data_IF_899805508058
#
_entry.id   IF_899805508058
#
_cell.length_a   1.000
_cell.length_b   1.000
_cell.length_c   1.000
_cell.angle_alpha   90.00
_cell.angle_beta   90.00
_cell.angle_gamma   90.00
#
_symmetry.space_group_name_H-M   'P 1'
#
loop_
_entity.id
_entity.type
_entity.pdbx_description
1 polymer ?
#
# COMPACT_ATOMS: atom_id res chain seq x y z
N UNK A 1 -9.59 26.68 -34.72
CA UNK A 1 -9.41 26.71 -32.87
C UNK A 1 -9.93 25.38 -32.57
N UNK A 2 -9.07 24.68 -32.66
CA UNK A 2 -9.48 23.62 -31.94
C UNK A 2 -8.99 23.11 -30.72
N UNK A 3 -9.48 23.38 -29.53
CA UNK A 3 -9.47 23.31 -28.45
C UNK A 3 -8.87 21.91 -27.92
N UNK A 4 -7.86 21.33 -27.72
CA UNK A 4 -7.56 19.84 -27.32
C UNK A 4 -7.45 19.62 -26.05
N UNK A 5 -8.20 18.80 -25.23
CA UNK A 5 -8.80 18.67 -24.02
C UNK A 5 -7.26 18.06 -23.72
N UNK A 6 -6.31 18.70 -22.90
CA UNK A 6 -5.57 17.99 -22.02
C UNK A 6 -5.84 17.23 -20.77
N UNK A 7 -5.43 15.63 -20.90
CA UNK A 7 -5.40 15.07 -20.18
C UNK A 7 -4.57 14.90 -19.04
N UNK A 8 -5.10 15.55 -18.12
CA UNK A 8 -4.17 15.39 -16.24
C UNK A 8 -4.04 14.61 -16.11
N UNK A 9 -2.75 13.59 -16.24
CA UNK A 9 -2.78 12.54 -15.33
C UNK A 9 -2.25 13.01 -14.01
N UNK A 10 -3.33 12.60 -13.56
CA UNK A 10 -3.03 12.72 -11.64
C UNK A 10 -3.55 11.32 -11.31
N UNK A 11 -3.19 11.21 -10.05
CA UNK A 11 -3.29 10.43 -9.47
C UNK A 11 -5.03 9.71 -9.51
N UNK A 12 -4.95 8.40 -9.16
CA UNK A 12 -5.92 7.31 -9.14
C UNK A 12 -6.25 6.12 -10.24
N UNK A 13 -4.91 6.33 -11.06
CA UNK A 13 -5.06 5.27 -12.53
C UNK A 13 -5.16 4.04 -12.16
N UNK A 14 -4.73 3.42 -11.22
CA UNK A 14 -5.28 1.91 -11.30
C UNK A 14 -6.73 1.84 -10.96
N UNK A 15 -6.80 2.44 -9.71
CA UNK A 15 -8.46 2.56 -9.49
C UNK A 15 -9.35 2.41 -10.83
N UNK A 16 -9.19 3.44 -11.58
CA UNK A 16 -10.09 3.88 -12.70
C UNK A 16 -9.80 2.84 -13.63
N UNK A 17 -8.75 2.35 -13.65
CA UNK A 17 -8.61 0.81 -14.61
C UNK A 17 -9.32 0.22 -14.10
N UNK A 18 -9.10 -0.45 -12.54
CA UNK A 18 -9.93 -1.54 -12.21
C UNK A 18 -11.45 -1.19 -12.40
N UNK A 19 -11.96 -0.28 -12.32
CA UNK A 19 -13.54 0.06 -12.19
C UNK A 19 -13.63 -0.03 -13.66
N UNK A 20 -12.96 1.14 -14.96
CA UNK A 20 -13.54 0.39 -16.02
C UNK A 20 -13.57 -1.57 -16.37
N UNK A 21 -12.30 -2.03 -16.05
CA UNK A 21 -12.14 -3.55 -16.10
C UNK A 21 -13.68 -4.19 -15.96
N UNK A 22 -13.95 -4.14 -14.84
CA UNK A 22 -15.15 -4.36 -13.91
C UNK A 22 -16.46 -3.65 -14.62
N UNK A 23 -16.90 -2.91 -15.03
CA UNK A 23 -18.28 -1.99 -15.56
C UNK A 23 -18.06 -2.64 -17.22
N UNK A 24 -16.62 -2.91 -17.96
CA UNK A 24 -16.95 -3.53 -18.93
C UNK A 24 -17.30 -5.00 -19.16
N UNK A 25 -17.24 -5.81 -17.95
CA UNK A 25 -17.29 -7.16 -18.12
C UNK A 25 -18.76 -7.41 -17.31
N UNK A 26 -19.08 -6.44 -16.79
CA UNK A 26 -20.63 -6.32 -16.35
C UNK A 26 -22.09 -5.96 -17.94
N UNK A 27 -20.88 -5.07 -18.66
CA UNK A 27 -21.96 -4.69 -19.59
C UNK A 27 -21.63 -6.04 -21.13
N UNK A 28 -20.47 -6.52 -20.78
CA UNK A 28 -20.36 -7.71 -21.87
C UNK A 28 -21.56 -8.63 -21.62
N UNK A 29 -21.66 -8.91 -20.18
CA UNK A 29 -22.71 -10.04 -19.65
C UNK A 29 -23.85 -9.56 -19.97
N UNK A 30 -24.47 -8.01 -19.78
CA UNK A 30 -25.69 -7.93 -20.59
C UNK A 30 -25.98 -7.91 -22.10
N UNK A 31 -24.93 -7.75 -23.15
CA UNK A 31 -24.93 -8.13 -24.41
C UNK A 31 -25.55 -9.13 -24.95
N UNK A 32 -25.43 -10.25 -23.93
CA UNK A 32 -26.29 -11.39 -24.26
C UNK A 32 -27.36 -11.52 -24.28
N UNK A 33 -28.42 -12.13 -25.48
CA UNK A 33 -29.60 -11.97 -25.51
C UNK A 33 -30.31 -13.22 -24.52
N UNK A 34 -30.97 -12.57 -23.84
CA UNK A 34 -31.81 -12.97 -22.67
C UNK A 34 -31.35 -12.85 -21.85
N UNK A 35 -29.88 -12.21 -21.27
CA UNK A 35 -29.93 -11.60 -19.63
C UNK A 35 -30.25 -10.41 -19.15
N UNK A 36 -30.97 -10.09 -18.34
CA UNK A 36 -31.19 -9.34 -17.47
C UNK A 36 -30.49 -8.85 -16.43
N UNK A 37 -29.38 -7.80 -16.48
CA UNK A 37 -28.59 -8.23 -14.56
C UNK A 37 -28.90 -6.81 -13.96
N UNK A 38 -29.27 -7.80 -12.80
CA UNK A 38 -29.89 -7.25 -11.63
C UNK A 38 -28.82 -6.11 -11.17
N UNK A 39 -28.84 -4.65 -11.21
CA UNK A 39 -27.74 -4.05 -11.35
C UNK A 39 -27.60 -4.17 -9.77
N UNK A 40 -28.25 -4.37 -8.64
CA UNK A 40 -27.64 -4.73 -7.07
C UNK A 40 -26.98 -6.10 -6.96
N UNK A 41 -27.48 -7.25 -7.34
CA UNK A 41 -26.43 -8.34 -7.62
C UNK A 41 -25.26 -7.98 -8.23
N UNK A 42 -25.25 -7.02 -9.18
CA UNK A 42 -24.07 -7.02 -9.67
C UNK A 42 -23.08 -6.02 -9.17
N UNK A 43 -23.62 -5.43 -8.14
CA UNK A 43 -22.80 -3.97 -7.56
C UNK A 43 -22.36 -4.94 -6.50
N UNK A 44 -22.95 -5.39 -5.78
CA UNK A 44 -22.70 -6.22 -4.79
C UNK A 44 -21.24 -7.27 -5.03
N UNK A 45 -21.67 -8.07 -6.04
CA UNK A 45 -20.67 -8.15 -6.88
C UNK A 45 -19.36 -7.68 -7.30
N UNK A 46 -18.96 -6.45 -7.63
CA UNK A 46 -18.01 -5.86 -7.87
C UNK A 46 -17.67 -5.51 -6.51
N UNK A 47 -18.54 -5.31 -5.35
CA UNK A 47 -17.91 -4.74 -4.37
C UNK A 47 -16.73 -5.99 -3.70
N UNK A 48 -17.55 -7.20 -3.87
CA UNK A 48 -17.13 -8.33 -3.33
C UNK A 48 -15.94 -8.67 -3.90
N UNK A 49 -16.01 -8.21 -5.30
CA UNK A 49 -14.54 -8.57 -5.79
C UNK A 49 -13.06 -7.67 -5.33
N UNK A 50 -13.49 -6.69 -5.01
CA UNK A 50 -12.72 -5.55 -4.64
C UNK A 50 -12.37 -6.08 -3.65
N UNK A 51 -13.06 -6.03 -2.38
CA UNK A 51 -12.34 -6.99 -1.03
C UNK A 51 -11.90 -8.21 -1.53
N UNK A 52 -12.23 -9.25 -2.36
CA UNK A 52 -11.42 -10.22 -2.47
C UNK A 52 -9.81 -10.07 -3.28
N UNK A 53 -9.86 -9.06 -3.72
CA UNK A 53 -8.34 -8.56 -4.39
C UNK A 53 -7.69 -8.31 -3.75
N UNK A 54 -8.22 -7.32 -2.33
CA UNK A 54 -7.26 -6.61 -1.59
C UNK A 54 -7.01 -7.95 -0.63
N UNK A 55 -8.03 -8.64 -0.03
CA UNK A 55 -7.97 -10.08 0.58
C UNK A 55 -6.51 -10.67 -0.08
N UNK A 56 -6.64 -10.71 -1.09
CA UNK A 56 -5.66 -11.89 -1.54
C UNK A 56 -4.26 -11.36 -1.65
N UNK A 57 -4.15 -10.16 -2.36
CA UNK A 57 -2.97 -9.39 -1.63
C UNK A 57 -2.36 -9.20 -0.86
N UNK A 58 -3.26 -8.84 0.87
CA UNK A 58 -2.41 -8.64 1.78
C UNK A 58 -2.23 -9.86 2.39
N UNK A 59 -3.24 -11.72 1.87
CA UNK A 59 -2.28 -12.90 2.23
C UNK A 59 -1.40 -12.97 1.84
N UNK A 60 -0.85 -12.58 0.26
CA UNK A 60 0.40 -12.78 -0.47
C UNK A 60 1.27 -12.31 -0.02
N UNK A 61 1.25 -11.10 1.01
CA UNK A 61 2.38 -10.13 1.65
C UNK A 61 2.60 -10.42 3.10
N UNK A 62 1.51 -10.62 3.63
CA UNK A 62 1.33 -11.94 4.89
C UNK A 62 2.19 -13.05 5.11
N UNK A 63 1.97 -13.38 4.05
CA UNK A 63 3.02 -14.64 4.16
C UNK A 63 4.41 -14.47 3.42
N UNK A 64 4.75 -13.45 2.59
CA UNK A 64 5.92 -12.91 2.76
C UNK A 64 6.88 -12.80 3.61
N UNK A 65 6.24 -11.67 4.43
CA UNK A 65 6.36 -11.30 5.35
C UNK A 65 6.95 -12.43 7.23
N UNK A 66 6.10 -12.94 6.73
CA UNK A 66 6.42 -14.11 7.63
C UNK A 66 7.12 -15.48 7.94
N UNK A 67 7.99 -15.10 6.34
CA UNK A 67 9.31 -16.09 5.93
C UNK A 67 10.29 -15.52 5.54
N UNK A 68 11.62 -16.27 5.75
CA UNK A 68 12.82 -15.88 5.72
C UNK A 68 13.35 -14.50 4.25
N UNK A 69 13.89 -14.24 4.44
CA UNK A 69 14.07 -12.65 3.18
C UNK A 69 14.89 -13.20 2.66
N UNK A 70 14.58 -13.08 1.38
CA UNK A 70 16.04 -13.49 0.27
C UNK A 70 17.02 -12.96 0.36
N UNK A 71 18.31 -13.82 0.27
CA UNK A 71 19.35 -13.62 0.07
C UNK A 71 19.83 -12.33 0.10
N UNK A 72 19.49 -11.77 -1.00
CA UNK A 72 20.22 -10.41 -1.47
C UNK A 72 19.38 -9.31 -0.38
N UNK A 73 18.01 -9.35 -0.14
CA UNK A 73 17.57 -8.70 0.96
C UNK A 73 18.29 -8.92 2.53
N UNK A 74 18.53 -9.60 2.70
CA UNK A 74 19.76 -10.15 3.73
C UNK A 74 20.55 -9.42 3.44
N UNK A 75 21.73 -9.76 2.61
CA UNK A 75 23.03 -9.43 2.29
C UNK A 75 22.94 -7.34 2.23
N UNK A 76 21.61 -6.85 1.50
CA UNK A 76 21.72 -5.48 1.28
C UNK A 76 20.93 -4.94 2.88
N UNK A 77 20.48 -5.25 3.43
CA UNK A 77 20.49 -4.70 4.87
C UNK A 77 20.86 -5.32 5.70
N UNK A 78 22.38 -5.41 5.34
CA UNK A 78 23.33 -6.16 6.31
C UNK A 78 23.85 -4.96 7.82
N UNK A 79 25.68 -5.18 7.49
CA UNK A 79 25.90 -4.33 8.73
C UNK A 79 26.28 -2.97 8.00
N UNK A 80 26.14 -2.59 6.26
CA UNK A 80 26.35 -0.86 6.09
C UNK A 80 25.02 0.03 6.37
N UNK A 81 23.75 -1.16 6.46
CA UNK A 81 22.61 0.38 6.90
C UNK A 81 22.59 0.47 7.96
N UNK A 82 23.60 -0.86 9.06
CA UNK A 82 23.23 -0.38 10.72
C UNK A 82 24.26 1.16 10.82
N UNK A 83 25.44 0.79 10.25
CA UNK A 83 26.60 1.45 10.28
C UNK A 83 26.07 3.23 9.86
N UNK A 84 25.36 3.36 8.85
CA UNK A 84 24.54 4.61 8.26
C UNK A 84 23.41 5.00 9.11
N UNK A 85 23.01 4.46 10.11
CA UNK A 85 21.87 4.60 10.67
C UNK A 85 22.28 5.02 12.18
N UNK A 86 22.65 4.32 12.45
CA UNK A 86 23.66 3.97 13.91
C UNK A 86 24.53 4.65 14.30
N UNK A 87 25.60 5.23 13.24
CA UNK A 87 27.00 5.93 13.39
C UNK A 87 27.74 4.37 13.96
N UNK A 88 28.98 4.90 14.09
CA UNK A 88 30.22 4.07 14.74
C UNK A 88 30.45 3.81 16.00
N UNK A 89 29.76 4.36 16.81
CA UNK A 89 29.88 4.87 18.45
C UNK A 89 28.94 4.15 19.16
N UNK A 90 28.68 3.42 20.16
CA UNK A 90 28.22 2.50 21.64
C UNK A 90 28.51 1.40 21.50
N UNK A 91 29.89 0.92 22.33
CA UNK A 91 29.79 -0.75 22.05
C UNK A 91 29.02 -1.54 22.81
N UNK A 92 27.83 -0.91 23.84
CA UNK A 92 27.38 -1.57 25.01
C UNK A 92 25.87 -1.88 24.38
N UNK A 93 25.30 -0.93 23.62
CA UNK A 93 23.94 -1.63 23.12
C UNK A 93 23.87 -1.74 21.72
N UNK A 94 25.52 -1.76 20.88
CA UNK A 94 25.60 -1.66 19.52
C UNK A 94 24.56 -2.79 18.76
N UNK A 95 24.94 -4.23 19.50
CA UNK A 95 24.40 -4.87 18.87
C UNK A 95 22.80 -5.38 18.88
N UNK A 96 21.86 -5.03 19.62
CA UNK A 96 20.75 -4.79 19.48
C UNK A 96 20.19 -3.52 18.58
N UNK A 97 20.93 -2.27 18.72
CA UNK A 97 20.32 -1.36 17.86
C UNK A 97 20.66 -1.58 16.23
N UNK A 98 22.46 -2.17 15.49
CA UNK A 98 22.02 -2.67 14.50
C UNK A 98 20.99 -3.63 13.94
N UNK A 99 21.11 -4.59 14.72
CA UNK A 99 19.75 -5.62 14.38
C UNK A 99 18.38 -5.07 14.03
N UNK A 100 18.32 -4.17 14.63
CA UNK A 100 16.85 -3.55 14.67
C UNK A 100 17.23 -2.88 13.58
N UNK A 101 17.85 -2.54 12.75
CA UNK A 101 17.92 -1.55 10.97
C UNK A 101 17.97 -2.46 10.66
N UNK A 102 18.93 -3.00 10.44
CA UNK A 102 18.69 -4.60 9.60
C UNK A 102 17.50 -4.98 9.59
N UNK A 103 16.67 -5.55 10.60
CA UNK A 103 15.40 -5.86 9.93
C UNK A 103 14.89 -5.03 9.91
N UNK A 104 14.27 -4.10 10.17
CA UNK A 104 13.87 -2.57 9.66
C UNK A 104 13.84 -2.71 8.75
N UNK A 105 15.06 -2.39 7.51
CA UNK A 105 15.34 -2.36 6.54
C UNK A 105 14.68 -3.82 5.72
N UNK A 106 14.76 -5.10 6.33
CA UNK A 106 13.83 -6.27 5.81
C UNK A 106 12.85 -6.30 5.59
N UNK A 107 12.35 -5.73 6.42
CA UNK A 107 10.80 -5.77 6.24
C UNK A 107 10.70 -4.81 5.44
N UNK A 108 10.93 -3.50 5.04
CA UNK A 108 10.92 -2.40 4.21
C UNK A 108 11.42 -2.70 2.92
N UNK A 109 12.38 -3.69 2.23
CA UNK A 109 12.60 -4.25 1.32
C UNK A 109 11.47 -5.30 0.70
N UNK A 110 10.98 -6.16 1.62
CA UNK A 110 10.04 -7.10 1.52
C UNK A 110 8.68 -6.02 1.20
N UNK A 111 8.28 -5.46 1.65
CA UNK A 111 7.30 -4.95 0.93
C UNK A 111 7.76 -3.70 -0.20
N UNK A 112 8.61 -3.33 -0.42
CA UNK A 112 8.74 -2.36 -1.94
C UNK A 112 9.02 -3.30 -2.61
N UNK A 113 9.60 -4.56 -2.67
CA UNK A 113 9.76 -5.74 -3.51
C UNK A 113 8.05 -6.56 -3.83
N UNK A 114 7.51 -6.42 -2.99
CA UNK A 114 5.57 -6.77 -2.86
C UNK A 114 5.19 -5.82 -4.29
N UNK A 115 5.17 -4.36 -4.01
CA UNK A 115 4.76 -3.65 -4.54
C UNK A 115 5.64 -3.16 -6.08
N UNK A 116 6.83 -3.99 -6.29
CA UNK A 116 7.28 -3.76 -7.46
C UNK A 116 7.05 -5.26 -8.46
N UNK A 117 6.47 -6.18 -7.69
CA UNK A 117 5.67 -7.51 -8.98
C UNK A 117 7.13 -8.38 -8.22
N UNK A 118 7.41 -8.27 -7.21
CA UNK A 118 9.12 -9.38 -6.87
C UNK A 118 8.15 -9.91 -5.53
N UNK A 119 8.70 -11.31 -5.96
CA UNK A 119 8.16 -12.63 -4.68
C UNK A 119 9.22 -12.93 -4.09
N UNK A 120 10.14 -12.76 -2.56
CA UNK A 120 10.55 -13.48 -2.31
C UNK A 120 10.32 -15.12 -2.15
N UNK A 121 10.85 -15.60 -2.91
CA UNK A 121 10.97 -17.40 -2.77
C UNK A 121 11.30 -17.78 -1.42
N UNK A 122 11.18 -18.20 -0.45
CA UNK A 122 10.92 -18.58 0.95
C UNK A 122 11.51 -19.88 0.94
N UNK A 123 12.24 -20.58 1.78
CA UNK A 123 12.73 -21.38 1.86
C UNK A 123 14.55 -22.01 1.48
N UNK A 124 15.00 -22.69 1.01
CA UNK A 124 16.44 -23.03 1.12
C UNK A 124 16.92 -22.38 0.04
N UNK A 125 16.10 -22.11 -0.72
CA UNK A 125 16.62 -21.13 -2.19
C UNK A 125 16.73 -19.51 -1.82
N UNK A 126 16.46 -19.15 -1.20
CA UNK A 126 16.48 -17.66 -0.47
C UNK A 126 16.34 -16.75 -1.74
N UNK A 127 16.17 -16.80 -2.69
CA UNK A 127 16.42 -16.35 -4.01
C UNK A 127 15.15 -15.26 -4.14
N UNK A 128 14.59 -14.35 -5.13
CA UNK A 128 13.72 -13.65 -5.79
C UNK A 128 12.86 -13.90 -7.43
N UNK A 129 11.79 -13.65 -7.29
CA UNK A 129 11.29 -13.96 -9.00
C UNK A 129 10.22 -13.05 -8.77
N UNK A 130 10.07 -12.77 -10.21
CA UNK A 130 9.31 -11.21 -10.75
C UNK A 130 7.98 -12.15 -11.33
N UNK A 131 7.11 -11.95 -10.70
CA UNK A 131 5.54 -12.54 -10.86
C UNK A 131 5.15 -11.92 -12.01
N UNK A 132 5.57 -12.59 -13.38
CA UNK A 132 5.00 -11.99 -14.63
C UNK A 132 4.00 -12.08 -14.98
N UNK A 133 2.49 -12.89 -13.71
CA UNK A 133 1.30 -13.12 -14.35
C UNK A 133 0.23 -12.06 -13.72
N UNK A 134 1.26 -10.93 -13.10
CA UNK A 134 -0.08 -10.03 -12.54
C UNK A 134 -0.96 -9.15 -13.23
N UNK A 135 -1.89 -9.35 -13.17
CA UNK A 135 -3.21 -8.77 -13.73
C UNK A 135 -3.06 -7.54 -13.87
N UNK A 136 -3.73 -6.34 -14.89
CA UNK A 136 -3.45 -4.93 -14.86
C UNK A 136 -4.56 -4.62 -13.17
N UNK A 137 -5.72 -5.33 -13.01
CA UNK A 137 -6.32 -5.09 -11.62
C UNK A 137 -5.98 -5.74 -10.51
N UNK A 138 -4.80 -6.43 -10.21
CA UNK A 138 -4.28 -6.57 -9.39
C UNK A 138 -3.18 -5.61 -8.74
N UNK A 139 -3.01 -4.85 -9.54
CA UNK A 139 -2.07 -3.81 -9.32
C UNK A 139 -2.13 -2.86 -8.03
N UNK A 140 -3.92 -2.90 -7.99
CA UNK A 140 -4.99 -1.46 -7.47
C UNK A 140 -4.32 -2.39 -5.81
N UNK A 141 -4.87 -3.27 -5.41
CA UNK A 141 -4.68 -4.29 -4.51
C UNK A 141 -3.41 -4.25 -4.15
N UNK A 142 -2.27 -4.50 -4.94
CA UNK A 142 -1.02 -4.95 -4.28
C UNK A 142 -0.43 -3.04 -4.10
N UNK A 143 -0.72 -2.45 -4.79
CA UNK A 143 -0.04 -1.34 -4.30
C UNK A 143 -0.70 -0.47 -2.84
N UNK A 144 -1.74 -0.62 -3.01
CA UNK A 144 -2.66 -0.41 -1.75
C UNK A 144 -2.52 -0.61 -0.58
N UNK A 145 -2.16 -2.08 -1.07
CA UNK A 145 -2.05 -2.92 0.42
C UNK A 145 -0.86 -3.03 0.74
N UNK A 146 0.15 -2.68 -0.02
CA UNK A 146 1.79 -2.65 0.30
C UNK A 146 1.81 -0.72 1.35
N UNK A 147 1.17 -0.64 0.40
CA UNK A 147 1.14 1.32 1.43
C UNK A 147 0.72 0.94 2.76
N UNK A 148 -0.36 0.22 2.79
CA UNK A 148 -1.56 0.36 4.06
C UNK A 148 -0.21 -0.76 5.08
N UNK A 149 0.35 -2.18 4.42
CA UNK A 149 1.07 -2.34 5.75
C UNK A 149 2.33 -1.75 5.91
N UNK A 150 2.73 -0.38 5.01
CA UNK A 150 4.05 -0.16 5.65
C UNK A 150 3.40 0.58 6.81
N UNK A 151 2.15 1.22 6.53
CA UNK A 151 1.95 2.15 7.93
C UNK A 151 1.66 1.47 9.13
N UNK A 152 0.85 0.36 8.97
CA UNK A 152 0.12 -0.15 10.03
C UNK A 152 1.27 -0.83 10.50
N UNK A 153 2.44 -1.77 9.79
CA UNK A 153 3.31 -2.81 10.59
C UNK A 153 4.42 -1.66 11.45
N UNK A 154 4.80 -1.16 10.22
CA UNK A 154 6.08 -0.06 10.68
C UNK A 154 6.37 1.12 10.75
N UNK A 155 4.99 1.82 10.41
CA UNK A 155 5.18 3.38 10.32
C UNK A 155 5.41 4.00 11.61
N UNK A 156 4.91 3.54 13.13
CA UNK A 156 5.28 3.57 14.35
C UNK A 156 7.08 3.43 14.87
N UNK A 157 7.52 2.74 13.97
CA UNK A 157 9.05 2.58 14.35
C UNK A 157 10.02 3.88 14.77
N UNK A 158 10.79 3.56 15.72
CA UNK A 158 12.23 4.40 15.54
C UNK A 158 12.74 4.59 14.52
N UNK A 159 13.44 6.19 14.21
CA UNK A 159 14.62 5.68 13.06
C UNK A 159 14.28 4.56 11.82
N UNK A 160 12.84 4.82 11.13
CA UNK A 160 11.99 3.92 10.39
C UNK A 160 12.66 5.37 9.14
N UNK A 161 12.19 6.83 9.30
CA UNK A 161 12.57 7.71 8.48
C UNK A 161 14.19 7.82 8.06
N UNK A 162 15.23 7.20 9.04
CA UNK A 162 16.77 7.46 7.97
C UNK A 162 16.53 6.01 7.67
N UNK A 163 16.23 4.91 7.72
CA UNK A 163 16.17 3.62 7.33
C UNK A 163 15.91 3.89 5.98
N UNK A 164 14.58 4.47 5.59
CA UNK A 164 14.43 4.55 4.34
C UNK A 164 14.91 5.41 3.74
N UNK A 165 15.35 6.64 4.63
CA UNK A 165 16.23 7.82 3.55
C UNK A 165 17.29 7.18 3.04
N UNK A 166 18.07 5.93 3.80
CA UNK A 166 19.19 5.13 2.96
C UNK A 166 19.06 4.19 2.02
N UNK A 167 17.69 3.72 2.63
CA UNK A 167 17.05 2.59 1.50
C UNK A 167 16.46 2.93 -0.26
N UNK A 168 15.70 4.09 0.18
CA UNK A 168 15.24 4.54 -0.77
C UNK A 168 15.92 4.67 -2.15
N UNK A 169 16.96 5.56 -2.44
CA UNK A 169 18.09 5.39 -3.47
C UNK A 169 18.87 3.41 -3.72
N UNK A 170 18.53 3.05 -2.97
CA UNK A 170 20.02 1.74 -2.53
C UNK A 170 18.51 0.92 -3.19
N UNK A 171 17.55 0.78 -2.66
CA UNK A 171 16.72 -0.41 -3.62
C UNK A 171 16.42 0.12 -4.88
N UNK A 172 16.25 1.01 -5.27
CA UNK A 172 16.12 1.47 -7.10
C UNK A 172 16.97 0.70 -7.45
N UNK A 173 18.37 1.05 -7.25
CA UNK A 173 19.27 0.13 -7.94
C UNK A 173 19.14 -1.05 -7.82
N UNK A 174 18.92 -1.87 -7.00
CA UNK A 174 18.44 -3.34 -6.89
C UNK A 174 17.57 -3.93 -8.00
N UNK A 175 16.70 -2.90 -7.50
CA UNK A 175 15.65 -2.83 -8.62
C UNK A 175 16.17 -3.23 -9.58
N UNK A 176 16.56 -2.24 -10.33
CA UNK A 176 17.45 -2.14 -11.65
C UNK A 176 17.91 -3.64 -12.27
N UNK A 177 18.60 -4.47 -11.42
CA UNK A 177 19.24 -5.40 -11.65
C UNK A 177 17.78 -6.88 -11.91
N UNK A 178 16.78 -6.42 -11.83
CA UNK A 178 15.60 -7.35 -12.54
C UNK A 178 15.10 -6.66 -14.08
N UNK A 179 15.57 -5.28 -14.73
CA UNK A 179 15.75 -4.80 -15.81
C UNK A 179 16.23 -5.98 -16.54
N UNK A 180 15.25 -7.02 -17.43
CA UNK A 180 15.90 -7.70 -18.62
C UNK A 180 15.24 -6.72 -20.01
N UNK A 181 14.13 -6.51 -19.70
CA UNK A 181 13.56 -6.10 -20.76
C UNK A 181 12.28 -4.49 -20.17
N UNK A 182 11.96 -3.63 -21.33
CA UNK A 182 10.95 -2.55 -20.86
C UNK A 182 9.26 -3.21 -20.15
N UNK A 183 9.31 -4.52 -20.42
CA UNK A 183 7.99 -4.83 -19.44
C UNK A 183 8.65 -5.01 -18.44
N UNK A 184 10.00 -5.58 -17.92
CA UNK A 184 9.96 -5.98 -16.43
C UNK A 184 10.21 -4.14 -15.57
N UNK A 185 10.76 -3.26 -16.59
CA UNK A 185 10.41 -1.80 -15.90
C UNK A 185 9.20 -1.36 -15.53
N UNK A 186 8.46 -1.62 -16.60
CA UNK A 186 6.77 -1.27 -16.55
C UNK A 186 6.08 -2.06 -15.44
N UNK A 187 6.82 -2.96 -14.78
CA UNK A 187 6.03 -3.99 -13.87
C UNK A 187 7.03 -3.06 -12.16
N UNK A 188 7.66 -2.89 -12.46
CA UNK A 188 8.76 -2.24 -10.88
C UNK A 188 8.20 -0.93 -10.84
N UNK A 189 7.95 -0.45 -11.71
CA UNK A 189 7.36 1.57 -11.77
C UNK A 189 5.65 1.22 -11.59
N UNK A 190 5.11 -0.13 -11.57
CA UNK A 190 3.62 0.29 -11.98
C UNK A 190 2.97 0.97 -10.86
N UNK A 191 3.24 0.72 -9.48
CA UNK A 191 2.87 1.59 -8.29
C UNK A 191 3.01 3.00 -8.40
N UNK A 192 4.24 3.38 -9.07
CA UNK A 192 5.09 4.91 -8.61
C UNK A 192 3.60 5.86 -8.64
N UNK A 193 3.84 6.90 -8.78
CA UNK A 193 2.31 7.84 -8.47
C UNK A 193 0.97 7.51 -8.62
N UNK A 194 0.92 6.10 -8.74
CA UNK A 194 -0.59 5.73 -8.97
C UNK A 194 -2.14 5.11 -8.35
N UNK A 195 -1.46 5.22 -6.59
CA UNK A 195 -2.39 5.03 -5.66
C UNK A 195 -2.73 6.78 -4.99
N UNK A 196 -3.99 6.64 -5.18
CA UNK A 196 -4.84 8.42 -4.47
C UNK A 196 -5.39 8.04 -2.98
N UNK A 197 -5.56 8.74 -2.85
CA UNK A 197 -6.18 9.34 -1.22
C UNK A 197 -7.57 8.38 -1.10
N UNK A 198 -8.05 8.33 -2.35
CA UNK A 198 -9.27 7.86 -2.80
C UNK A 198 -9.11 5.90 -2.53
N UNK A 199 -8.36 5.38 -3.29
CA UNK A 199 -7.54 4.29 -3.25
C UNK A 199 -7.67 3.42 -1.86
N UNK A 200 -6.07 4.44 -0.75
CA UNK A 200 -6.49 4.10 0.33
C UNK A 200 -6.99 4.11 1.08
N UNK A 201 -8.43 4.99 1.21
CA UNK A 201 -9.64 5.44 2.05
C UNK A 201 -10.51 3.77 1.80
N UNK A 202 -10.24 3.66 0.28
CA UNK A 202 -11.28 2.00 0.36
C UNK A 202 -10.32 1.21 0.90
N UNK A 203 -8.99 0.73 0.85
CA UNK A 203 -8.19 0.26 1.47
C UNK A 203 -8.19 -0.48 2.57
N UNK A 204 -8.17 0.90 3.21
CA UNK A 204 -8.64 0.74 4.73
C UNK A 204 -10.08 0.64 5.23
N UNK A 205 -10.82 0.64 4.66
CA UNK A 205 -12.21 0.25 4.93
C UNK A 205 -12.32 -1.07 4.58
N UNK A 206 -11.16 -2.00 3.88
CA UNK A 206 -11.30 -3.49 3.77
C UNK A 206 -10.77 -3.97 4.33
N UNK A 207 -9.48 -3.40 4.86
CA UNK A 207 -8.14 -4.24 5.82
C UNK A 207 -7.61 -3.73 6.15
N UNK A 208 -7.63 -2.15 7.21
CA UNK A 208 -7.10 -1.38 8.04
C UNK A 208 -6.64 -2.43 9.25
N UNK A 209 -8.25 -2.37 9.93
CA UNK A 209 -7.99 -3.18 10.96
C UNK A 209 -7.49 -4.85 11.20
N UNK A 210 -7.47 -5.66 10.14
CA UNK A 210 -7.38 -6.84 9.90
C UNK A 210 -5.58 -6.97 10.03
N UNK A 211 -5.12 -5.56 9.23
CA UNK A 211 -3.74 -5.71 9.26
C UNK A 211 -2.89 -5.15 10.85
N UNK A 212 -3.69 -4.00 11.00
CA UNK A 212 -3.48 -3.93 12.55
C UNK A 212 -3.45 -5.17 13.39
N UNK A 213 -4.56 -5.45 13.39
CA UNK A 213 -4.81 -6.65 14.08
C UNK A 213 -3.63 -7.45 14.42
N UNK A 214 -3.20 -8.07 12.68
CA UNK A 214 -2.38 -8.75 12.62
C UNK A 214 -0.78 -8.63 13.09
N UNK A 215 -0.68 -7.24 12.55
CA UNK A 215 1.03 -6.58 13.28
C UNK A 215 0.85 -6.69 15.05
N UNK A 216 -0.15 -5.98 15.62
CA UNK A 216 -0.51 -6.64 17.12
C UNK A 216 0.01 -7.96 17.77
N UNK A 217 -0.95 -9.02 16.69
CA UNK A 217 -0.29 -10.55 17.09
C UNK A 217 1.07 -10.78 16.83
N UNK A 218 2.10 -10.36 15.69
CA UNK A 218 3.15 -10.99 15.72
C UNK A 218 4.16 -9.92 16.20
N UNK A 219 3.65 -8.76 16.87
CA UNK A 219 4.43 -8.00 17.94
C UNK A 219 4.28 -8.46 18.99
N UNK A 220 3.38 -9.34 19.62
CA UNK A 220 3.77 -10.50 20.47
C UNK A 220 4.47 -11.51 20.84
N UNK A 221 4.64 -11.48 19.41
CA UNK A 221 5.68 -13.23 19.26
C UNK A 221 7.41 -13.06 19.65
N UNK A 222 7.94 -13.78 20.51
CA UNK A 222 8.95 -13.92 20.90
C UNK A 222 10.07 -14.68 19.84
N UNK A 223 11.19 -14.46 20.52
CA UNK A 223 12.30 -15.06 19.97
C UNK A 223 11.65 -16.45 19.17
N UNK A 224 11.25 -17.34 19.67
CA UNK A 224 11.23 -18.76 19.78
C UNK A 224 10.41 -19.07 18.85
N UNK A 225 9.33 -18.64 18.13
CA UNK A 225 8.48 -18.29 17.29
C UNK A 225 8.70 -18.28 15.36
N UNK A 226 10.14 -18.18 15.59
CA UNK A 226 10.97 -17.53 14.00
C UNK A 226 10.18 -15.98 13.81
N UNK A 227 9.45 -15.23 14.26
CA UNK A 227 8.69 -13.78 14.20
C UNK A 227 9.78 -12.42 13.86
N UNK A 228 11.27 -12.68 13.25
CA UNK A 228 11.69 -11.66 13.75
C UNK A 228 11.40 -10.15 12.78
N UNK A 229 11.08 -10.55 11.96
CA UNK A 229 10.57 -8.97 10.63
C UNK A 229 9.85 -8.06 11.77
N UNK A 230 9.13 -8.55 12.85
CA UNK A 230 8.07 -7.93 13.61
C UNK A 230 8.36 -8.12 14.99
N UNK A 231 8.22 -9.58 15.68
CA UNK A 231 7.94 -9.80 16.95
C UNK A 231 9.41 -9.37 17.41
N UNK A 232 10.62 -10.05 17.07
CA UNK A 232 11.95 -9.80 17.46
C UNK A 232 12.48 -8.29 17.79
N UNK A 233 11.91 -7.82 16.43
CA UNK A 233 11.94 -6.47 16.36
C UNK A 233 11.55 -5.54 17.21
N UNK A 234 10.32 -5.82 17.91
CA UNK A 234 9.74 -5.61 18.51
C UNK A 234 9.94 -5.25 20.17
N UNK A 235 9.98 -6.64 20.45
CA UNK A 235 9.82 -7.32 22.00
C UNK A 235 11.64 -6.94 22.28
N UNK A 236 12.57 -7.28 21.30
CA UNK A 236 13.56 -7.71 22.02
C UNK A 236 14.77 -6.30 21.36
N UNK A 237 14.23 -6.04 19.85
CA UNK A 237 15.60 -4.78 19.36
C UNK A 237 15.09 -3.57 19.89
N UNK A 238 13.78 -3.01 20.32
CA UNK A 238 13.21 -1.75 20.06
C UNK A 238 13.77 -1.14 21.33
N UNK A 239 13.34 -1.82 22.35
CA UNK A 239 13.79 -0.78 23.95
C UNK A 239 15.29 -0.40 24.00
N UNK A 240 16.09 -0.84 22.38
CA UNK A 240 17.53 -0.26 22.73
C UNK A 240 17.31 0.79 21.72
N UNK A 241 16.89 1.33 21.01
CA UNK A 241 16.61 2.19 19.83
C UNK A 241 15.67 3.36 19.90
N UNK A 242 14.91 3.20 20.98
CA UNK A 242 13.49 4.06 21.33
C UNK A 242 13.37 4.64 22.97
N UNK A 243 14.08 5.31 23.14
CA UNK A 243 14.32 5.46 24.53
C UNK A 243 13.35 6.64 24.82
N UNK A 244 11.83 5.81 25.72
CA UNK A 244 11.49 7.08 26.84
C UNK A 244 11.90 5.69 28.27
N UNK A 245 11.41 7.20 29.24
CA UNK A 245 11.91 6.20 30.81
C UNK A 245 10.98 5.43 31.10
N UNK A 246 11.75 3.80 31.51
CA UNK A 246 10.90 2.50 31.35
C UNK A 246 11.38 1.81 30.36
N UNK A 247 11.40 2.25 29.21
CA UNK A 247 11.67 1.28 28.45
C UNK A 247 10.43 0.23 27.84
N UNK A 248 9.22 1.41 27.70
CA UNK A 248 8.25 1.11 26.82
C UNK A 248 7.96 2.38 26.18
N UNK A 249 7.08 2.40 24.93
CA UNK A 249 7.00 3.78 24.52
C UNK A 249 5.60 3.83 24.57
N UNK A 250 4.94 4.97 25.18
CA UNK A 250 3.30 5.45 25.02
C UNK A 250 2.97 5.06 23.91
N UNK A 251 1.38 5.00 23.95
CA UNK A 251 0.34 5.23 22.53
C UNK A 251 0.65 6.81 21.99
N UNK A 252 1.10 7.81 23.01
CA UNK A 252 1.64 9.06 22.05
C UNK A 252 2.74 9.06 21.57
N UNK A 253 4.28 8.66 22.29
CA UNK A 253 5.12 8.08 21.40
C UNK A 253 4.98 7.80 19.97
N UNK A 254 3.60 6.51 19.94
CA UNK A 254 4.10 5.75 18.83
C UNK A 254 3.37 6.56 17.98
N UNK A 255 2.60 7.49 17.80
CA UNK A 255 1.66 8.03 17.01
C UNK A 255 2.38 9.28 16.46
N UNK A 256 3.49 10.24 17.76
CA UNK A 256 4.53 10.48 17.05
C UNK A 256 5.32 10.37 16.16
N UNK A 257 5.91 8.94 16.36
CA UNK A 257 7.00 8.70 15.51
C UNK A 257 6.06 8.00 14.31
N UNK A 258 5.10 7.39 14.39
CA UNK A 258 4.16 7.64 12.92
C UNK A 258 3.91 8.98 12.38
N UNK A 259 3.74 9.96 12.70
CA UNK A 259 3.66 11.00 12.02
C UNK A 259 4.85 11.73 11.43
N UNK A 260 6.50 11.57 12.57
CA UNK A 260 7.45 11.76 11.66
C UNK A 260 8.17 11.06 10.10
N UNK A 261 7.31 9.63 10.67
CA UNK A 261 7.38 8.88 9.48
C UNK A 261 6.78 8.92 7.83
N UNK A 262 5.36 9.49 8.14
CA UNK A 262 4.25 9.78 7.12
C UNK A 262 5.13 9.86 5.86
N UNK A 263 5.75 11.36 5.87
CA UNK A 263 6.92 11.22 4.37
C UNK A 263 7.65 10.67 3.95
N UNK A 264 8.25 9.86 5.11
CA UNK A 264 9.39 9.36 4.45
C UNK A 264 8.59 7.94 3.82
N UNK A 265 7.55 7.08 4.59
CA UNK A 265 6.76 6.23 3.64
C UNK A 265 6.48 6.43 2.37
N UNK A 266 5.94 7.37 2.27
CA UNK A 266 5.28 8.24 1.09
C UNK A 266 6.51 7.95 -0.10
N UNK A 267 7.96 8.99 -0.08
CA UNK A 267 8.88 8.50 -0.81
C UNK A 267 9.69 7.10 -0.84
N UNK A 268 9.65 6.79 0.28
CA UNK A 268 9.89 4.85 -0.02
C UNK A 268 9.05 4.11 -1.14
N UNK A 269 7.49 4.89 -1.74
CA UNK A 269 6.52 4.24 -2.42
C UNK A 269 6.79 5.20 -3.45
N UNK A 270 7.35 5.86 -3.76
CA UNK A 270 7.74 6.96 -4.76
C UNK A 270 6.63 7.84 -5.09
N UNK A 271 5.73 8.08 -3.95
CA UNK A 271 4.47 8.79 -4.24
C UNK A 271 4.64 10.10 -4.09
N UNK A 272 5.26 10.51 -4.27
CA UNK A 272 6.11 12.03 -3.66
C UNK A 272 6.16 12.81 -5.50
N UNK A 273 5.30 12.69 -6.58
CA UNK A 273 5.32 12.81 -7.50
C UNK A 273 4.55 14.67 -7.53
N UNK A 274 5.67 15.43 -7.91
CA UNK A 274 5.51 16.97 -7.88
C UNK A 274 3.53 17.82 -8.13
N UNK A 275 2.56 16.98 -8.96
CA UNK A 275 1.95 17.18 -9.20
C UNK A 275 0.46 16.90 -8.38
N UNK A 276 0.65 16.10 -7.75
CA UNK A 276 -0.44 15.80 -6.42
C UNK A 276 -0.75 16.55 -5.47
N UNK A 277 0.32 17.66 -5.08
CA UNK A 277 0.02 19.05 -4.36
C UNK A 277 -0.45 19.95 -4.32
N UNK A 278 -1.72 20.04 -5.52
CA UNK A 278 -2.50 21.01 -5.74
C UNK A 278 -3.46 21.14 -4.82
N UNK A 279 -3.31 22.83 -4.20
CA UNK A 279 -3.88 23.68 -3.67
C UNK A 279 -5.25 22.73 -2.96
N UNK A 280 -5.86 22.08 -1.40
CA UNK A 280 -6.98 22.14 -0.87
C UNK A 280 -7.32 20.76 -0.74
N UNK A 281 -6.39 19.69 -1.14
CA UNK A 281 -6.48 18.57 -0.59
C UNK A 281 -5.35 18.05 0.62
N UNK A 282 -6.20 17.11 1.14
CA UNK A 282 -5.13 16.50 2.21
C UNK A 282 -4.43 15.67 1.81
N UNK A 283 -2.47 15.76 2.20
CA UNK A 283 -1.59 15.29 1.83
C UNK A 283 -1.95 13.49 1.69
N UNK A 284 -1.66 12.80 0.72
CA UNK A 284 -1.48 11.33 1.01
C UNK A 284 -0.57 10.47 1.78
N UNK A 285 0.14 11.54 2.70
CA UNK A 285 0.91 10.96 4.12
C UNK A 285 0.20 10.99 5.02
N UNK A 286 -1.10 11.64 5.05
CA UNK A 286 -2.00 12.08 6.34
C UNK A 286 -3.28 10.94 6.14
N UNK A 287 -3.52 10.72 4.90
CA UNK A 287 -4.44 9.75 4.66
C UNK A 287 -3.48 8.40 4.80
N UNK A 288 -2.75 7.82 4.69
CA UNK A 288 -1.69 7.23 5.19
C UNK A 288 -1.68 6.70 6.60
N UNK A 289 -1.30 7.76 7.61
CA UNK A 289 -1.68 7.12 8.66
C UNK A 289 -2.51 7.45 9.44
N UNK A 290 -3.70 8.10 8.87
CA UNK A 290 -4.81 8.62 9.37
C UNK A 290 -5.21 7.25 10.32
N UNK A 291 -6.61 6.92 11.45
CA UNK A 291 -6.92 5.94 11.96
C UNK A 291 -7.91 5.49 10.76
N UNK A 292 -8.79 4.27 11.15
CA UNK A 292 -9.87 3.74 10.25
C UNK A 292 -11.24 4.43 10.23
N UNK A 293 -11.51 5.03 11.80
CA UNK A 293 -12.91 5.81 11.56
C UNK A 293 -13.05 6.59 11.29
N UNK A 294 -11.76 7.43 11.04
CA UNK A 294 -11.58 9.16 9.87
C UNK A 294 -11.49 8.97 8.68
N UNK A 295 -10.52 7.11 8.11
CA UNK A 295 -9.97 7.78 6.78
C UNK A 295 -10.53 6.54 6.20
N UNK A 296 -11.32 6.07 6.74
CA UNK A 296 -12.36 4.93 5.60
C UNK A 296 -13.35 5.53 4.96
N UNK A 297 -13.58 4.58 3.64
CA UNK A 297 -14.97 4.70 3.05
C UNK A 297 -15.91 3.92 3.85
N UNK A 298 -17.29 4.34 3.59
CA UNK A 298 -18.45 3.02 3.67
C UNK A 298 -18.38 2.24 2.47
N UNK A 299 -18.13 1.05 2.48
CA UNK A 299 -18.48 -0.15 1.50
C UNK A 299 -19.93 0.09 0.88
N UNK A 300 -20.98 -0.29 2.48
CA UNK A 300 -22.08 -0.39 1.70
C UNK A 300 -22.42 1.10 0.71
N UNK A 301 -22.26 2.43 1.26
CA UNK A 301 -22.06 3.63 0.09
C UNK A 301 -21.51 3.30 -1.26
N UNK A 302 -20.55 3.07 -0.93
CA UNK A 302 -19.71 1.88 -2.17
C UNK A 302 -20.51 1.20 -3.36
N UNK A 303 -21.07 -0.04 -2.89
CA UNK A 303 -22.23 -0.60 -3.26
C UNK A 303 -23.35 -0.08 -4.13
N UNK A 304 -24.11 1.66 -3.32
CA UNK A 304 -25.05 1.85 -3.73
C UNK A 304 -24.42 2.81 -4.72
N UNK A 305 -22.87 3.62 -4.88
CA UNK A 305 -22.81 4.16 -6.31
C UNK A 305 -22.45 2.94 -7.33
N UNK A 306 -21.76 2.07 -7.26
CA UNK A 306 -21.87 1.23 -8.33
C UNK A 306 -23.19 0.63 -8.65
N UNK A 307 -24.41 0.30 -7.88
CA UNK A 307 -26.10 0.21 -8.35
C UNK A 307 -26.35 0.99 -9.33
N UNK A 308 -26.18 2.34 -8.73
CA UNK A 308 -26.75 3.69 -9.41
C UNK A 308 -26.08 3.93 -11.18
N UNK A 309 -24.94 3.77 -10.65
CA UNK A 309 -24.29 3.54 -11.75
C UNK A 309 -24.69 2.68 -13.17
N UNK A 310 -24.67 1.44 -12.52
CA UNK A 310 -25.28 0.53 -13.43
C UNK A 310 -26.97 0.62 -14.02
N UNK A 311 -27.71 0.89 -12.95
CA UNK A 311 -28.61 0.98 -13.15
C UNK A 311 -28.71 2.28 -14.59
N UNK A 312 -28.23 3.46 -14.71
CA UNK A 312 -28.37 4.24 -15.26
C UNK A 312 -27.62 4.05 -17.34
N UNK A 313 -26.87 2.79 -17.25
CA UNK A 313 -26.71 2.16 -18.11
C UNK A 313 -27.60 1.07 -18.86
N UNK A 314 -28.63 0.75 -18.54
CA UNK A 314 -29.68 0.33 -18.56
C UNK A 314 -30.65 0.86 -20.02
N UNK A 315 -30.06 2.36 -19.55
CA UNK A 315 -31.55 3.46 -20.15
C UNK A 315 -30.90 3.83 -21.18
N UNK A 316 -29.73 4.22 -22.21
CA UNK A 316 -29.23 4.68 -23.34
C UNK A 316 -28.00 3.60 -23.91
N UNK A 317 -28.78 3.35 -24.87
CA UNK A 317 -28.65 2.82 -25.84
C UNK A 317 -27.24 3.39 -26.30
N UNK A 318 -25.75 2.93 -26.43
CA UNK A 318 -24.59 3.60 -26.84
C UNK A 318 -24.09 4.59 -26.60
N UNK A 319 -23.94 4.43 -24.81
CA UNK A 319 -22.98 4.90 -24.40
C UNK A 319 -21.96 4.42 -24.00
N UNK A 320 -20.84 4.90 -24.23
CA UNK A 320 -19.44 4.42 -24.07
C UNK A 320 -18.96 3.94 -22.74
N UNK A 321 -18.85 2.75 -22.31
CA UNK A 321 -18.51 2.10 -20.65
C UNK A 321 -17.44 3.00 -20.13
N UNK A 322 -16.57 3.77 -20.77
CA UNK A 322 -15.66 4.97 -20.17
C UNK A 322 -16.28 6.07 -19.14
N UNK A 323 -17.76 5.93 -19.72
CA UNK A 323 -18.37 7.32 -19.36
C UNK A 323 -18.75 6.73 -18.14
N UNK A 324 -19.17 5.37 -17.54
CA UNK A 324 -19.87 4.90 -16.61
C UNK A 324 -18.44 4.45 -15.30
N UNK A 325 -17.54 4.10 -15.75
CA UNK A 325 -16.30 3.97 -14.63
C UNK A 325 -15.94 5.60 -14.22
N UNK A 326 -15.66 6.75 -15.65
CA UNK A 326 -15.92 8.12 -14.98
C UNK A 326 -17.04 8.46 -13.94
N UNK A 327 -17.90 8.21 -14.12
CA UNK A 327 -18.90 8.88 -13.04
C UNK A 327 -19.18 8.10 -11.46
N UNK A 328 -19.00 6.59 -11.50
CA UNK A 328 -18.36 5.93 -10.72
C UNK A 328 -17.39 6.71 -9.97
N UNK A 329 -16.26 7.11 -10.39
CA UNK A 329 -14.79 7.40 -9.97
C UNK A 329 -15.00 8.89 -9.29
N UNK A 330 -15.67 9.76 -10.06
CA UNK A 330 -16.80 11.16 -9.63
C UNK A 330 -16.75 11.17 -8.27
N UNK A 331 -17.83 10.18 -7.95
CA UNK A 331 -18.71 9.97 -7.10
C UNK A 331 -18.05 9.30 -5.87
N UNK A 332 -17.26 8.51 -6.25
CA UNK A 332 -16.27 7.85 -5.46
C UNK A 332 -15.26 9.34 -4.47
N UNK A 333 -14.69 9.64 -5.70
CA UNK A 333 -13.80 10.86 -5.30
C UNK A 333 -14.54 11.90 -4.44
N UNK A 334 -15.46 12.22 -4.70
CA UNK A 334 -16.39 12.83 -3.90
C UNK A 334 -17.49 12.61 -2.20
N UNK A 335 -17.39 11.66 -2.72
CA UNK A 335 -17.24 10.76 -0.79
C UNK A 335 -16.08 11.04 -0.20
N UNK A 336 -14.74 10.74 -0.72
CA UNK A 336 -13.54 10.79 -0.51
C UNK A 336 -13.55 12.28 0.12
N UNK A 337 -13.57 13.49 -0.65
CA UNK A 337 -13.42 14.80 -0.38
C UNK A 337 -14.38 15.41 0.48
N UNK A 338 -15.67 14.96 0.87
CA UNK A 338 -16.41 15.19 1.91
C UNK A 338 -16.10 14.69 3.29
N UNK A 339 -15.21 13.72 3.12
CA UNK A 339 -14.80 12.68 4.19
C UNK A 339 -13.32 13.74 4.52
N UNK A 340 -12.49 14.10 3.81
CA UNK A 340 -11.43 14.29 4.19
C UNK A 340 -11.33 16.08 4.40
N UNK A 341 -12.36 16.60 3.68
CA UNK A 341 -12.46 17.88 4.13
C UNK A 341 -13.13 18.20 5.73
N UNK A 342 -13.45 17.18 6.22
CA UNK A 342 -13.81 17.11 7.88
C UNK A 342 -12.35 17.57 8.54
N UNK A 343 -11.69 17.57 8.27
CA UNK A 343 -9.96 17.50 8.88
C UNK A 343 -9.29 18.59 8.21
N UNK A 344 -9.67 18.78 6.92
CA UNK A 344 -9.03 20.26 6.76
C UNK A 344 -8.95 21.55 7.25
N UNK A 345 -9.90 21.77 8.48
CA UNK A 345 -9.80 22.84 9.08
C UNK A 345 -9.75 23.06 11.02
N UNK A 346 -8.67 21.95 10.86
CA UNK A 346 -7.70 21.45 12.19
C UNK A 346 -6.55 22.10 12.12
#
# INVERSE_FOLDING_TARGET
MSGGSSGGGGGGELLQKWLEGKVKAAADATAQPGHSVDATAEAEKITEELKKDFEEAWRKLQASLAEAEAREINTFCGTQVALAVEGAEDRKNWHGRNEYVKDLCKGLMGIRYFMSGIKELGGGSRNVEIERNITEYQWLARCTVGMLALSEIYGDHCKLDKVISYVTPKVEENLKKYLKNSNDQAMIEKCEGKVDATALMIGRAVLGDQIKQWADVERRKGKNERAWRLGQLWQDKWKSVCPQEGGEITEEGKKKELKENARSMTKLMSLDNNNQNKNGVMPLSDVLIGESEDYSLDLNKLTEVFKKALENTGTSGSTSNVNVAGAIMKEITKQSDEKLGKYIFY
#
